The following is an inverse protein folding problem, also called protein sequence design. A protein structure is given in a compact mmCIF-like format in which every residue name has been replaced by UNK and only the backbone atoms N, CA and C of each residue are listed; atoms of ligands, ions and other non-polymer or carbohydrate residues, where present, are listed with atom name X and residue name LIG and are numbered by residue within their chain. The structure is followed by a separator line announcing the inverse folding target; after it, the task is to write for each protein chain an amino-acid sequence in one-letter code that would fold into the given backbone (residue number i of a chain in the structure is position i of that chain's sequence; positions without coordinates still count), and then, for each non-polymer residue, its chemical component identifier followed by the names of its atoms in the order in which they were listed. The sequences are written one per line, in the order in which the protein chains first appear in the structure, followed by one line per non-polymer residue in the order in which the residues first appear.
data_IF_164357804750
#
_entry.id   IF_164357804750
#
_cell.length_a   1.000
_cell.length_b   1.000
_cell.length_c   1.000
_cell.angle_alpha   90.00
_cell.angle_beta   90.00
_cell.angle_gamma   90.00
#
_symmetry.space_group_name_H-M   'P 1'
#
loop_
_entity.id
_entity.type
_entity.pdbx_description
1 polymer ?
#
# COMPACT_ATOMS: atom_id res chain seq x y z
N UNK A 1 31.40 23.86 -0.87
CA UNK A 1 31.41 22.15 -0.22
C UNK A 1 31.57 22.36 -1.97
N UNK A 2 32.54 22.06 -2.33
CA UNK A 2 33.25 21.34 -3.70
C UNK A 2 33.06 19.85 -3.33
N UNK A 3 32.07 19.09 -4.67
CA UNK A 3 31.68 17.74 -5.09
C UNK A 3 33.19 17.23 -5.80
N UNK A 4 34.11 16.19 -4.96
CA UNK A 4 34.69 15.38 -6.02
C UNK A 4 34.76 14.82 -7.42
N UNK A 5 35.80 14.79 -8.31
CA UNK A 5 34.99 14.81 -9.85
C UNK A 5 34.87 13.05 -9.50
N UNK A 6 33.43 12.79 -10.10
CA UNK A 6 33.20 11.22 -9.79
C UNK A 6 32.25 10.89 -8.45
N UNK A 7 31.76 11.76 -7.83
CA UNK A 7 31.24 11.79 -6.42
C UNK A 7 29.57 11.37 -6.93
N UNK A 8 29.30 10.90 -5.91
CA UNK A 8 27.55 10.65 -5.82
C UNK A 8 26.88 10.97 -4.49
N UNK A 9 26.68 12.06 -4.12
CA UNK A 9 25.64 12.52 -3.46
C UNK A 9 24.46 11.54 -2.72
N UNK A 10 24.66 10.73 -2.10
CA UNK A 10 23.89 10.49 -1.00
C UNK A 10 23.39 10.88 0.19
N UNK A 11 22.23 11.03 0.01
CA UNK A 11 21.46 12.12 1.36
C UNK A 11 20.03 12.38 1.34
N UNK A 12 19.71 12.80 2.42
CA UNK A 12 17.76 12.66 2.73
C UNK A 12 18.04 14.49 3.00
N UNK A 13 17.63 15.14 1.99
CA UNK A 13 17.66 16.34 2.22
C UNK A 13 16.15 16.50 3.13
N UNK A 14 16.26 17.96 3.91
CA UNK A 14 14.85 18.51 3.80
C UNK A 14 14.02 18.53 3.13
N UNK A 15 12.93 17.96 2.88
CA UNK A 15 11.48 17.79 2.02
C UNK A 15 11.42 19.27 1.23
N UNK A 16 11.16 20.17 2.54
CA UNK A 16 10.80 21.38 2.15
C UNK A 16 11.67 21.79 1.59
N UNK A 17 13.19 21.30 0.98
CA UNK A 17 13.73 22.42 0.27
C UNK A 17 14.53 21.48 -1.11
N UNK A 18 13.51 19.96 -1.25
CA UNK A 18 14.09 19.24 -2.20
C UNK A 18 13.90 19.84 -3.14
N UNK A 19 13.04 20.34 -4.25
CA UNK A 19 13.31 21.05 -5.41
C UNK A 19 14.18 22.30 -5.44
N UNK A 20 14.37 22.78 -4.58
CA UNK A 20 16.03 24.05 -4.59
C UNK A 20 17.12 23.13 -4.86
N UNK A 21 17.28 21.89 -3.70
CA UNK A 21 18.47 21.10 -3.82
C UNK A 21 18.80 20.27 -5.16
N UNK A 22 18.03 19.97 -5.92
CA UNK A 22 17.69 19.01 -7.09
C UNK A 22 17.95 19.60 -8.36
N UNK A 23 17.44 20.91 -8.36
CA UNK A 23 18.02 21.95 -9.23
C UNK A 23 19.66 22.64 -9.26
N UNK A 24 19.56 22.78 -8.54
CA UNK A 24 21.01 23.05 -8.01
C UNK A 24 22.02 22.31 -7.95
N UNK A 25 21.79 20.68 -8.23
CA UNK A 25 22.39 19.44 -8.43
C UNK A 25 22.69 19.58 -9.65
N UNK A 26 21.45 19.61 -10.37
CA UNK A 26 21.23 19.33 -11.68
C UNK A 26 22.19 20.16 -12.70
N UNK A 27 21.89 21.54 -12.48
CA UNK A 27 22.64 22.90 -12.56
C UNK A 27 24.02 22.75 -12.58
N UNK A 28 24.87 21.89 -11.75
CA UNK A 28 26.41 22.13 -11.09
C UNK A 28 26.97 20.37 -12.01
N UNK A 29 25.61 19.91 -12.56
CA UNK A 29 26.25 18.18 -12.96
C UNK A 29 26.58 17.31 -11.62
N UNK A 30 25.83 17.55 -10.80
CA UNK A 30 26.35 16.97 -9.41
C UNK A 30 25.65 15.74 -9.57
N UNK A 31 26.49 14.30 -9.59
CA UNK A 31 25.28 13.11 -9.73
C UNK A 31 24.99 12.90 -8.04
N UNK A 32 23.82 12.33 -8.12
CA UNK A 32 23.17 12.17 -6.85
C UNK A 32 22.05 11.10 -6.40
N UNK A 33 22.00 10.35 -5.64
CA UNK A 33 21.02 9.65 -5.44
C UNK A 33 19.91 9.80 -3.72
N UNK A 34 18.63 10.75 -4.07
CA UNK A 34 18.35 11.35 -2.70
C UNK A 34 17.34 10.66 -2.42
N UNK A 35 16.81 10.54 -0.91
CA UNK A 35 15.97 10.22 -0.18
C UNK A 35 14.80 11.26 -0.58
N UNK A 36 13.34 10.83 -0.66
CA UNK A 36 12.44 11.65 -1.16
C UNK A 36 10.93 11.18 -0.59
N UNK A 37 10.15 12.19 -0.58
CA UNK A 37 8.86 11.89 -0.15
C UNK A 37 7.90 11.42 -0.95
N UNK A 38 7.70 10.32 -0.64
CA UNK A 38 6.42 9.47 -1.59
C UNK A 38 5.70 10.48 -2.45
N UNK A 39 4.99 10.79 -1.64
CA UNK A 39 3.60 11.66 -2.14
C UNK A 39 3.81 12.58 -2.78
N UNK A 40 5.31 13.34 -3.12
CA UNK A 40 5.35 14.76 -3.73
C UNK A 40 6.19 14.66 -4.59
N UNK A 41 6.81 12.89 -4.95
CA UNK A 41 7.85 12.77 -5.72
C UNK A 41 7.58 13.44 -7.26
N UNK A 42 6.52 13.14 -7.85
CA UNK A 42 6.07 13.81 -9.24
C UNK A 42 5.52 15.33 -9.03
N UNK A 43 5.65 15.79 -8.70
CA UNK A 43 5.35 17.38 -7.83
C UNK A 43 6.44 18.63 -8.79
N UNK A 44 7.65 17.53 -9.26
CA UNK A 44 8.75 18.59 -9.88
C UNK A 44 9.06 18.18 -10.89
N UNK A 45 8.92 18.99 -11.76
CA UNK A 45 9.58 18.80 -13.88
C UNK A 45 10.90 19.50 -13.56
N UNK A 46 11.53 18.46 -13.93
CA UNK A 46 13.11 18.46 -13.77
C UNK A 46 13.79 17.10 -14.57
N UNK A 47 15.20 16.91 -14.81
CA UNK A 47 15.53 16.27 -15.50
C UNK A 47 16.23 15.03 -14.98
N UNK A 48 15.51 14.77 -14.07
CA UNK A 48 15.67 13.14 -12.83
C UNK A 48 14.79 12.02 -13.22
N UNK A 49 15.14 10.77 -12.64
CA UNK A 49 14.30 9.96 -12.29
C UNK A 49 14.10 9.63 -11.09
N UNK A 50 12.59 9.32 -11.45
CA UNK A 50 11.67 9.48 -10.27
C UNK A 50 11.68 8.02 -9.70
N UNK A 51 12.24 7.48 -8.29
CA UNK A 51 12.42 5.90 -8.20
C UNK A 51 10.79 5.87 -7.15
N UNK A 52 10.22 4.77 -7.62
CA UNK A 52 8.73 4.93 -7.20
C UNK A 52 8.85 3.68 -6.37
N UNK A 53 9.29 3.43 -4.43
CA UNK A 53 9.88 2.52 -3.69
C UNK A 53 8.43 2.29 -2.87
N UNK A 54 8.28 3.67 -2.18
CA UNK A 54 6.63 3.28 -1.33
C UNK A 54 7.73 2.39 -0.33
N UNK A 55 8.40 2.17 0.70
CA UNK A 55 8.42 1.47 1.70
C UNK A 55 8.33 2.62 2.59
N UNK A 56 8.22 2.01 3.68
CA UNK A 56 8.32 2.99 5.07
C UNK A 56 9.85 2.68 5.85
N UNK A 57 10.39 3.95 5.86
CA UNK A 57 11.88 4.21 6.72
C UNK A 57 11.92 4.42 7.78
N UNK A 58 12.43 3.89 8.58
CA UNK A 58 12.03 4.53 10.03
C UNK A 58 13.42 5.19 10.52
N UNK A 59 13.60 6.88 10.62
CA UNK A 59 14.90 7.42 10.64
C UNK A 59 15.36 7.85 12.24
N UNK A 60 16.22 8.12 12.15
CA UNK A 60 17.24 8.42 13.59
C UNK A 60 16.16 9.04 14.64
N UNK A 61 15.31 9.97 14.48
CA UNK A 61 14.40 10.49 14.83
C UNK A 61 13.36 9.82 15.28
N UNK A 62 13.16 8.58 14.81
CA UNK A 62 11.57 7.61 14.93
C UNK A 62 10.29 7.74 14.45
N UNK A 63 10.90 8.80 13.14
CA UNK A 63 9.77 8.86 12.29
C UNK A 63 9.49 7.72 11.55
N UNK A 64 8.65 7.14 11.38
CA UNK A 64 8.31 6.18 9.73
C UNK A 64 7.94 7.07 9.09
N UNK A 65 8.69 7.02 7.73
CA UNK A 65 8.48 8.01 6.88
C UNK A 65 7.85 7.10 5.46
N UNK A 66 6.82 6.91 4.75
CA UNK A 66 6.73 6.79 3.37
C UNK A 66 7.76 6.96 2.23
N UNK A 67 8.47 6.45 1.74
CA UNK A 67 9.80 7.03 1.26
C UNK A 67 10.01 6.78 -0.36
N UNK A 68 10.43 7.32 -1.07
CA UNK A 68 10.92 6.69 -2.33
C UNK A 68 12.03 7.87 -2.69
N UNK A 69 13.07 7.99 -3.44
CA UNK A 69 14.11 8.07 -4.16
C UNK A 69 14.14 8.94 -5.38
N UNK A 70 14.89 10.08 -5.32
CA UNK A 70 15.22 10.51 -7.15
C UNK A 70 16.84 10.78 -7.05
N UNK A 71 16.79 10.60 -8.79
CA UNK A 71 18.30 10.43 -9.07
C UNK A 71 18.61 11.15 -10.63
N UNK A 72 19.96 11.56 -10.87
CA UNK A 72 19.95 11.14 -11.87
C UNK A 72 20.91 10.59 -12.33
N UNK A 73 20.82 9.07 -12.43
CA UNK A 73 21.87 8.08 -12.84
C UNK A 73 21.37 7.24 -13.79
N UNK A 74 19.77 7.31 -13.91
CA UNK A 74 19.24 6.37 -14.63
C UNK A 74 18.78 6.50 -16.25
N UNK A 75 19.98 7.93 -17.00
CA UNK A 75 19.43 8.17 -18.43
C UNK A 75 18.40 9.06 -18.45
N UNK A 76 17.67 8.33 -19.64
CA UNK A 76 16.62 9.45 -20.27
C UNK A 76 15.25 8.57 -19.07
N UNK A 77 15.54 8.11 -18.21
CA UNK A 77 14.16 7.16 -17.45
C UNK A 77 13.63 8.22 -16.86
N UNK A 78 12.11 8.80 -16.65
CA UNK A 78 11.55 9.97 -15.88
C UNK A 78 10.76 9.20 -14.57
N UNK A 79 10.66 7.94 -14.86
CA UNK A 79 10.20 7.35 -13.39
C UNK A 79 10.35 5.91 -13.37
N UNK A 80 10.21 5.49 -12.74
CA UNK A 80 10.45 3.73 -12.86
C UNK A 80 9.80 3.07 -11.40
N UNK A 81 9.33 2.06 -11.29
CA UNK A 81 9.18 1.32 -9.86
C UNK A 81 10.38 0.60 -9.75
N UNK A 82 10.67 0.51 -8.25
CA UNK A 82 11.66 -0.24 -8.16
C UNK A 82 11.61 -1.60 -7.05
N UNK A 83 10.95 -2.70 -7.00
CA UNK A 83 10.60 -3.82 -6.62
C UNK A 83 11.08 -4.14 -5.75
N UNK A 84 12.75 -4.57 -6.23
CA UNK A 84 13.73 -5.22 -5.45
C UNK A 84 14.38 -4.25 -4.29
N UNK A 85 14.25 -2.91 -4.56
CA UNK A 85 14.51 -2.02 -3.23
C UNK A 85 13.71 -1.88 -2.52
N UNK A 86 12.24 -2.21 -2.44
CA UNK A 86 11.01 -2.01 -1.63
C UNK A 86 11.11 -3.27 -1.06
N UNK A 87 11.79 -4.63 -1.29
CA UNK A 87 11.27 -5.61 -0.62
C UNK A 87 13.07 -5.64 0.18
N UNK A 88 14.47 -4.99 -0.22
CA UNK A 88 15.17 -4.87 0.77
C UNK A 88 14.83 -4.06 1.36
N UNK A 89 14.45 -2.99 1.85
CA UNK A 89 13.70 -2.01 2.96
C UNK A 89 13.01 -2.41 3.58
N UNK A 90 11.41 -3.24 2.95
CA UNK A 90 11.32 -3.67 3.83
C UNK A 90 11.43 -4.99 5.21
N UNK A 91 12.56 -5.57 4.64
CA UNK A 91 13.21 -6.83 5.23
C UNK A 91 14.01 -6.07 6.51
N UNK A 92 14.82 -4.99 5.89
CA UNK A 92 15.95 -4.08 6.67
C UNK A 92 14.79 -3.41 7.82
N UNK A 93 13.62 -2.77 7.24
CA UNK A 93 13.09 -2.23 8.62
C UNK A 93 11.78 -3.53 9.50
N UNK A 94 12.07 -4.98 9.15
CA UNK A 94 11.42 -5.64 10.35
C UNK A 94 12.06 -5.99 11.46
N UNK A 95 11.70 -5.35 12.35
CA UNK A 95 12.03 -5.10 13.97
C UNK A 95 11.50 -6.35 14.75
N UNK A 96 9.93 -6.83 14.06
CA UNK A 96 9.21 -7.30 14.70
C UNK A 96 8.49 -8.57 13.54
N UNK A 97 8.81 -9.17 13.18
CA UNK A 97 7.78 -10.21 12.11
C UNK A 97 6.34 -9.63 12.36
N UNK A 98 5.13 -9.75 11.22
CA UNK A 98 4.14 -9.09 11.49
C UNK A 98 3.24 -11.21 12.10
N UNK A 99 2.74 -10.37 12.88
CA UNK A 99 1.55 -11.49 13.85
C UNK A 99 0.93 -12.03 12.22
N UNK A 100 0.81 -13.96 12.39
CA UNK A 100 0.17 -14.74 11.33
C UNK A 100 -1.09 -14.16 11.16
N UNK A 101 -1.30 -13.91 9.25
CA UNK A 101 -2.55 -14.04 9.46
C UNK A 101 -3.78 -14.74 9.69
N UNK A 102 -5.09 -15.50 9.99
CA UNK A 102 -5.06 -16.50 9.79
C UNK A 102 -7.00 -16.63 9.04
N UNK A 103 -6.92 -17.33 8.11
CA UNK A 103 -7.94 -17.99 7.63
C UNK A 103 -8.66 -19.25 8.36
N UNK A 104 -10.00 -18.90 8.93
CA UNK A 104 -10.79 -19.71 10.04
C UNK A 104 -11.97 -20.68 8.63
N UNK A 105 -12.39 -21.80 9.01
CA UNK A 105 -13.39 -22.39 8.06
C UNK A 105 -14.80 -21.18 8.30
N UNK A 106 -15.70 -21.55 7.45
CA UNK A 106 -17.20 -20.67 7.61
C UNK A 106 -17.92 -21.49 8.59
N UNK A 107 -17.56 -22.18 9.47
CA UNK A 107 -18.90 -22.83 10.51
C UNK A 107 -17.79 -22.46 11.84
N UNK A 108 -16.92 -21.02 11.90
CA UNK A 108 -16.30 -20.53 12.93
C UNK A 108 -16.61 -19.13 12.79
N UNK A 109 -17.79 -18.70 13.57
CA UNK A 109 -18.15 -17.44 14.08
C UNK A 109 -17.21 -16.39 14.85
N UNK A 110 -16.21 -15.47 14.15
CA UNK A 110 -15.26 -14.52 15.17
C UNK A 110 -16.01 -13.02 15.17
N UNK A 111 -15.61 -12.20 16.13
CA UNK A 111 -16.40 -10.61 15.58
C UNK A 111 -15.81 -10.52 14.68
N UNK A 112 -14.67 -10.54 13.79
CA UNK A 112 -14.15 -9.64 12.32
C UNK A 112 -15.82 -10.01 11.83
N UNK A 113 -16.50 -10.93 11.38
CA UNK A 113 -17.24 -11.34 10.81
C UNK A 113 -18.46 -10.83 11.12
N UNK A 114 -19.04 -10.43 12.06
CA UNK A 114 -20.01 -9.58 12.55
C UNK A 114 -19.40 -8.10 12.23
N UNK A 115 -18.42 -7.16 12.47
CA UNK A 115 -18.34 -6.24 12.31
C UNK A 115 -18.13 -5.78 10.65
N UNK A 116 -17.58 -6.85 9.45
CA UNK A 116 -17.72 -6.83 8.22
C UNK A 116 -18.77 -6.32 7.87
N UNK A 117 -19.97 -7.37 8.16
CA UNK A 117 -21.50 -7.29 7.61
C UNK A 117 -22.02 -5.80 8.63
N UNK A 118 -21.61 -5.41 9.71
CA UNK A 118 -21.89 -4.45 10.26
C UNK A 118 -21.76 -2.65 9.48
N UNK A 119 -20.47 -3.12 9.17
CA UNK A 119 -19.73 -1.99 8.39
C UNK A 119 -19.95 -1.81 6.80
N UNK A 120 -21.02 -2.55 6.79
CA UNK A 120 -21.53 -2.92 4.82
C UNK A 120 -23.05 -2.54 5.25
N UNK A 121 -23.48 -2.59 6.36
CA UNK A 121 -25.43 -2.18 6.31
C UNK A 121 -25.83 -3.78 6.71
N UNK A 122 -25.18 -4.81 6.75
CA UNK A 122 -26.24 -6.03 6.53
C UNK A 122 -26.12 -6.65 7.80
N UNK A 123 -27.31 -7.04 8.23
CA UNK A 123 -27.85 -7.63 9.82
C UNK A 123 -27.75 -9.15 9.78
N UNK A 124 -27.12 -9.30 10.44
CA UNK A 124 -26.77 -10.90 10.86
C UNK A 124 -26.57 -11.07 12.48
N UNK A 125 -27.48 -12.39 12.73
CA UNK A 125 -27.67 -12.62 14.24
C UNK A 125 -27.82 -13.93 14.09
N UNK A 126 -27.24 -14.68 15.19
CA UNK A 126 -27.11 -15.80 15.21
C UNK A 126 -27.96 -16.63 16.52
N UNK A 127 -28.86 -17.49 16.71
CA UNK A 127 -29.46 -18.01 17.53
C UNK A 127 -28.79 -18.34 18.77
N UNK A 128 -28.66 -18.56 20.11
CA UNK A 128 -27.89 -18.83 20.88
C UNK A 128 -27.98 -20.50 20.96
N UNK A 129 -28.80 -21.05 20.42
CA UNK A 129 -28.62 -22.76 20.46
C UNK A 129 -28.64 -23.37 19.22
N UNK A 130 -27.31 -22.62 18.30
CA UNK A 130 -26.88 -23.19 17.14
C UNK A 130 -25.06 -22.53 16.96
N UNK A 131 -25.10 -22.40 18.04
CA UNK A 131 -24.06 -21.49 19.02
C UNK A 131 -23.36 -22.26 19.88
N UNK A 132 -21.76 -22.95 20.01
CA UNK A 132 -21.16 -23.40 21.04
C UNK A 132 -19.80 -22.63 20.79
N UNK A 133 -19.38 -21.75 22.49
CA UNK A 133 -18.02 -21.20 22.28
C UNK A 133 -16.78 -22.19 22.08
N UNK A 134 -15.82 -20.84 21.81
CA UNK A 134 -14.64 -21.96 21.34
C UNK A 134 -13.94 -20.77 21.65
N UNK A 135 -12.28 -21.58 22.55
CA UNK A 135 -11.44 -20.86 22.31
C UNK A 135 -9.99 -20.88 20.95
N UNK A 136 -10.34 -22.36 20.57
CA UNK A 136 -9.35 -22.92 19.66
C UNK A 136 -10.24 -23.98 18.91
N UNK A 137 -9.92 -23.92 17.68
CA UNK A 137 -10.02 -25.45 16.87
C UNK A 137 -8.57 -26.36 17.14
N UNK A 138 -9.23 -27.57 17.00
CA UNK A 138 -8.43 -28.65 17.41
C UNK A 138 -7.36 -28.69 16.38
N UNK A 139 -7.13 -28.54 15.57
CA UNK A 139 -5.91 -28.06 14.13
C UNK A 139 -5.02 -27.03 15.02
N UNK A 140 -5.53 -26.29 15.70
CA UNK A 140 -4.73 -25.56 16.33
C UNK A 140 -3.98 -25.70 17.52
N UNK A 141 -3.99 -26.96 18.09
CA UNK A 141 -3.19 -27.63 19.22
C UNK A 141 -2.03 -27.80 19.00
N UNK A 142 -1.68 -27.83 17.89
CA UNK A 142 -0.02 -28.55 17.91
C UNK A 142 0.52 -27.32 17.57
N UNK A 143 -0.12 -25.91 17.32
CA UNK A 143 0.40 -24.89 17.17
C UNK A 143 0.20 -23.96 18.58
N UNK A 144 -0.30 -24.32 19.17
CA UNK A 144 -0.57 -23.58 20.47
C UNK A 144 -1.21 -22.32 20.60
N UNK A 145 -1.80 -22.11 19.06
CA UNK A 145 -2.60 -20.69 18.93
C UNK A 145 -4.05 -20.99 18.92
N UNK A 146 -4.35 -19.58 19.45
CA UNK A 146 -5.90 -19.81 19.56
C UNK A 146 -6.66 -18.74 18.87
N UNK A 147 -7.69 -18.47 18.66
CA UNK A 147 -8.81 -17.84 17.84
C UNK A 147 -8.72 -16.90 18.68
N UNK A 148 -8.08 -15.24 18.08
CA UNK A 148 -7.96 -13.75 18.60
C UNK A 148 -9.28 -13.30 19.47
N UNK A 149 -9.77 -12.73 20.40
CA UNK A 149 -10.85 -12.84 20.86
C UNK A 149 -11.91 -13.95 21.37
N UNK A 150 -11.53 -15.45 20.77
CA UNK A 150 -12.53 -16.55 20.61
C UNK A 150 -13.32 -16.89 19.86
N UNK A 151 -14.31 -17.35 19.58
CA UNK A 151 -15.20 -17.48 18.64
C UNK A 151 -16.30 -18.37 19.00
N UNK A 152 -17.17 -18.89 18.07
CA UNK A 152 -18.28 -19.81 18.43
C UNK A 152 -18.78 -21.12 16.88
N UNK A 153 -18.48 -21.95 17.00
CA UNK A 153 -18.84 -22.94 16.27
C UNK A 153 -20.66 -23.29 16.06
N UNK A 154 -20.51 -22.83 14.71
CA UNK A 154 -21.64 -22.71 14.06
C UNK A 154 -22.29 -24.23 13.92
N UNK A 155 -24.16 -23.95 13.94
CA UNK A 155 -24.77 -24.91 12.77
C UNK A 155 -24.56 -25.01 11.54
N UNK A 156 -24.85 -26.07 10.67
CA UNK A 156 -24.74 -25.29 9.08
C UNK A 156 -25.10 -24.65 8.50
N UNK A 157 -27.02 -24.42 9.20
CA UNK A 157 -27.72 -23.85 8.88
C UNK A 157 -26.93 -22.43 9.10
N UNK A 158 -26.65 -22.00 10.29
CA UNK A 158 -26.07 -20.82 10.83
C UNK A 158 -24.60 -20.44 10.02
N UNK A 159 -23.88 -21.18 9.70
CA UNK A 159 -22.57 -21.14 8.86
C UNK A 159 -22.63 -20.66 7.55
N UNK A 160 -24.01 -21.59 7.10
CA UNK A 160 -24.40 -20.90 5.74
C UNK A 160 -25.23 -19.57 5.37
N UNK A 161 -26.01 -18.85 6.59
CA UNK A 161 -26.35 -17.57 6.23
C UNK A 161 -25.78 -17.13 6.93
N UNK A 162 -24.36 -17.26 7.78
CA UNK A 162 -23.09 -16.38 7.78
C UNK A 162 -22.26 -15.87 6.75
N UNK A 163 -22.30 -16.89 5.62
CA UNK A 163 -21.47 -16.57 4.10
C UNK A 163 -22.31 -16.38 3.59
N UNK A 164 -23.62 -15.87 3.37
CA UNK A 164 -24.25 -15.38 2.60
C UNK A 164 -24.25 -14.13 3.07
N UNK A 165 -24.23 -13.50 4.49
CA UNK A 165 -24.27 -12.17 4.57
C UNK A 165 -22.92 -11.82 4.20
N UNK A 166 -22.10 -12.17 4.73
CA UNK A 166 -20.51 -11.75 4.19
C UNK A 166 -20.47 -11.18 2.84
N UNK A 167 -20.77 -12.60 1.61
CA UNK A 167 -20.90 -11.99 0.36
C UNK A 167 -21.90 -11.21 0.18
N UNK A 168 -23.09 -10.85 0.81
CA UNK A 168 -23.62 -9.58 0.54
C UNK A 168 -22.92 -8.24 1.15
N UNK A 169 -22.27 -8.33 2.30
CA UNK A 169 -21.29 -7.45 2.67
C UNK A 169 -20.21 -6.74 1.73
N UNK A 170 -19.75 -7.85 1.00
CA UNK A 170 -18.82 -7.82 0.12
C UNK A 170 -19.36 -6.94 -1.21
N UNK A 171 -20.48 -7.71 -1.46
CA UNK A 171 -20.82 -7.06 -2.82
C UNK A 171 -21.16 -5.65 -2.34
N UNK A 172 -22.18 -5.29 -1.71
CA UNK A 172 -22.53 -3.66 -0.98
C UNK A 172 -20.85 -2.64 -1.14
N UNK A 173 -19.64 -3.85 -0.47
CA UNK A 173 -18.18 -2.41 -0.48
C UNK A 173 -18.04 -2.39 -2.20
N UNK A 174 -17.78 -3.47 -2.84
CA UNK A 174 -17.96 -3.29 -3.81
C UNK A 174 -18.31 -2.23 -4.92
N UNK A 175 -19.88 -2.55 -4.86
CA UNK A 175 -20.38 -1.47 -5.48
C UNK A 175 -20.23 -0.33 -5.22
N UNK A 176 -20.58 0.26 -3.84
CA UNK A 176 -20.23 1.20 -3.05
C UNK A 176 -18.85 1.95 -3.57
N UNK A 177 -17.92 1.51 -3.74
CA UNK A 177 -16.53 1.77 -4.35
C UNK A 177 -16.38 1.82 -5.57
N UNK A 178 -17.71 1.40 -6.48
CA UNK A 178 -17.08 1.27 -7.92
C UNK A 178 -18.48 2.42 -8.34
N UNK A 179 -19.13 2.50 -7.55
CA UNK A 179 -19.84 4.25 -7.70
C UNK A 179 -19.22 5.18 -7.20
N UNK A 180 -18.09 5.26 -6.01
CA UNK A 180 -17.58 6.33 -5.87
C UNK A 180 -16.06 6.63 -7.08
N UNK A 181 -16.04 5.62 -7.71
CA UNK A 181 -14.83 5.78 -8.61
C UNK A 181 -15.57 6.15 -10.18
N UNK A 182 -16.79 5.88 -9.74
CA UNK A 182 -17.72 6.64 -11.43
C UNK A 182 -17.90 7.74 -11.00
N UNK A 183 -18.36 8.35 -9.79
CA UNK A 183 -18.73 9.61 -9.92
C UNK A 183 -17.69 10.83 -9.46
N UNK A 184 -16.11 10.35 -9.85
CA UNK A 184 -14.95 10.86 -9.85
C UNK A 184 -14.26 10.66 -10.74
N UNK A 185 -15.01 10.15 -11.56
CA UNK A 185 -14.18 9.74 -13.00
C UNK A 185 -13.80 11.26 -13.90
N UNK A 186 -12.36 11.10 -14.06
CA UNK A 186 -12.22 12.65 -15.25
C UNK A 186 -11.46 11.73 -16.23
N UNK A 187 -11.72 12.55 -17.65
CA UNK A 187 -11.81 12.41 -19.29
C UNK A 187 -10.60 13.47 -19.72
N UNK A 188 -10.26 12.96 -20.46
CA UNK A 188 -8.99 13.78 -21.41
C UNK A 188 -9.30 14.05 -22.16
N UNK A 189 -8.81 15.10 -22.36
CA UNK A 189 -9.64 16.51 -23.20
C UNK A 189 -8.92 16.28 -24.52
N UNK A 190 -9.72 16.89 -25.50
CA UNK A 190 -8.98 16.47 -26.82
C UNK A 190 -7.90 17.33 -26.98
N UNK A 191 -7.53 18.97 -26.27
CA UNK A 191 -6.07 19.32 -25.93
C UNK A 191 -5.36 18.12 -25.33
N UNK A 192 -5.34 17.63 -24.33
CA UNK A 192 -4.30 16.56 -23.98
C UNK A 192 -4.14 15.40 -24.58
N UNK A 193 -5.69 14.90 -25.35
CA UNK A 193 -5.33 14.05 -26.96
C UNK A 193 -4.75 14.19 -28.03
N UNK A 194 -4.08 15.66 -28.31
CA UNK A 194 -3.33 16.04 -29.28
C UNK A 194 -1.97 15.59 -28.30
N UNK A 195 -1.88 16.33 -27.66
CA UNK A 195 -0.35 16.11 -26.98
C UNK A 195 0.51 14.68 -26.59
N UNK A 196 -0.91 13.60 -26.28
CA UNK A 196 -0.68 12.08 -26.45
C UNK A 196 -0.25 12.16 -27.93
N UNK A 197 -0.77 11.85 -28.79
CA UNK A 197 -0.61 11.72 -30.13
C UNK A 197 0.82 12.00 -30.91
N UNK A 198 1.02 13.54 -30.67
CA UNK A 198 2.55 14.10 -30.79
C UNK A 198 3.68 13.07 -29.88
N UNK A 199 3.28 13.01 -28.61
CA UNK A 199 4.50 11.94 -28.33
C UNK A 199 4.60 11.11 -28.40
N UNK A 200 3.37 9.92 -29.05
CA UNK A 200 3.29 8.59 -29.90
C UNK A 200 3.84 8.77 -30.98
N UNK A 201 3.91 10.27 -31.69
CA UNK A 201 4.77 10.45 -33.18
C UNK A 201 6.56 10.29 -32.51
N UNK A 202 6.05 11.01 -31.80
CA UNK A 202 7.73 11.20 -31.50
C UNK A 202 8.90 9.62 -31.09
N UNK A 203 7.93 8.72 -31.05
CA UNK A 203 8.58 7.39 -30.92
C UNK A 203 8.84 6.56 -31.88
N UNK A 204 8.28 6.58 -33.23
CA UNK A 204 8.59 6.33 -34.69
C UNK A 204 10.07 6.99 -35.14
#
# INVERSE_FOLDING_TARGET
MEYPAGCVVVDNPPFSRFAEIVRRYLERGVRFFLFAQHKTILGLDAPYTRLVCGADVIYENGAAVRTSFASNLFGDVLAMSVPDLYERLTAAARSKDPLPRYSYPSHLLTFSDLARCASHGVALSIPRNEATFVRRLDSQQASKRGIYGGGFLLSDRQAGRMEEALREADRLKAEKAARELEAHAWTISDREREIIAQLSAGQA
#
